data_IF_410561603089
#
_entry.id   IF_410561603089
#
_cell.length_a   1.000
_cell.length_b   1.000
_cell.length_c   1.000
_cell.angle_alpha   90.00
_cell.angle_beta   90.00
_cell.angle_gamma   90.00
#
_symmetry.space_group_name_H-M   'P 1'
#
loop_
_entity.id
_entity.type
_entity.pdbx_description
1 polymer ?
#
# COMPACT_ATOMS: atom_id res chain seq x y z
N UNK A 1 -23.42 -6.29 26.90
CA UNK A 1 -23.62 -5.50 26.37
C UNK A 1 -23.22 -5.35 25.18
N UNK A 2 -23.34 -5.88 23.83
CA UNK A 2 -23.38 -6.12 22.80
C UNK A 2 -22.95 -5.21 21.78
N UNK A 3 -22.01 -4.06 21.47
CA UNK A 3 -21.70 -3.14 20.48
C UNK A 3 -21.78 -3.53 19.24
N UNK A 4 -23.08 -4.11 18.15
CA UNK A 4 -23.02 -3.75 17.13
C UNK A 4 -22.36 -2.78 16.52
N UNK A 5 -21.49 -2.31 15.89
CA UNK A 5 -20.83 -2.14 15.09
C UNK A 5 -21.32 -2.21 13.35
N UNK A 6 -22.17 -1.47 13.15
CA UNK A 6 -22.54 -1.89 11.77
C UNK A 6 -22.20 -0.77 11.19
N UNK A 7 -20.85 -0.51 10.59
CA UNK A 7 -20.18 1.04 9.82
C UNK A 7 -20.74 0.38 8.84
N UNK A 8 -21.14 1.31 7.80
CA UNK A 8 -21.59 1.49 6.47
C UNK A 8 -20.26 2.13 6.26
N UNK A 9 -19.19 0.98 5.52
CA UNK A 9 -17.95 1.41 5.29
C UNK A 9 -18.38 2.11 2.91
N UNK A 10 -19.14 3.26 2.84
CA UNK A 10 -19.17 3.32 1.59
C UNK A 10 -18.38 4.08 1.06
N UNK A 11 -16.77 3.65 1.17
CA UNK A 11 -15.81 4.14 0.46
C UNK A 11 -15.57 4.87 -0.85
N UNK A 12 -17.15 4.31 -1.60
CA UNK A 12 -17.01 4.44 -2.76
C UNK A 12 -18.32 5.76 -3.30
N UNK A 13 -18.33 6.75 -2.00
CA UNK A 13 -19.54 7.90 -2.12
C UNK A 13 -19.30 9.02 -1.64
N UNK A 14 -17.67 8.72 -2.40
CA UNK A 14 -16.90 9.86 -1.80
C UNK A 14 -16.59 10.85 -3.26
N UNK A 15 -16.59 11.97 -2.86
CA UNK A 15 -16.44 13.45 -4.63
C UNK A 15 -14.77 12.64 -5.00
N UNK A 16 -15.02 12.70 -6.29
CA UNK A 16 -14.02 12.32 -7.20
C UNK A 16 -13.61 14.26 -7.53
N UNK A 17 -12.10 14.06 -7.82
CA UNK A 17 -11.52 14.98 -8.85
C UNK A 17 -12.37 15.76 -9.42
N UNK A 18 -12.86 14.72 -10.60
CA UNK A 18 -13.69 15.27 -11.51
C UNK A 18 -15.03 15.71 -11.00
N UNK A 19 -15.57 15.85 -9.69
CA UNK A 19 -16.69 15.89 -9.71
C UNK A 19 -16.32 18.09 -9.08
N UNK A 20 -15.41 18.57 -8.81
CA UNK A 20 -14.66 19.90 -8.57
C UNK A 20 -15.06 20.37 -9.95
N UNK A 21 -15.53 21.94 -9.85
CA UNK A 21 -15.15 22.92 -10.31
C UNK A 21 -13.80 23.69 -9.91
N UNK A 22 -12.73 23.52 -10.57
CA UNK A 22 -11.86 24.03 -10.44
C UNK A 22 -11.09 25.06 -11.53
N UNK A 23 -11.95 25.68 -12.36
CA UNK A 23 -11.69 26.47 -13.08
C UNK A 23 -11.37 27.64 -12.67
N UNK A 24 -10.03 28.55 -12.56
CA UNK A 24 -9.75 29.68 -12.20
C UNK A 24 -9.73 29.26 -10.39
N UNK A 25 -10.03 28.30 -10.01
CA UNK A 25 -9.93 28.20 -8.50
C UNK A 25 -8.47 27.94 -7.70
N UNK A 26 -7.71 28.32 -6.68
CA UNK A 26 -6.97 27.43 -5.99
C UNK A 26 -7.45 25.93 -5.50
N UNK A 27 -6.20 24.73 -5.32
CA UNK A 27 -6.65 23.61 -5.47
C UNK A 27 -5.44 23.18 -4.39
N UNK A 28 -5.83 22.74 -3.24
CA UNK A 28 -4.43 22.10 -2.58
C UNK A 28 -4.87 20.72 -2.78
N UNK A 29 -3.26 20.26 -3.16
CA UNK A 29 -3.51 18.55 -3.82
C UNK A 29 -2.16 18.10 -2.82
N UNK A 30 -2.52 17.10 -2.12
CA UNK A 30 -2.18 16.26 -1.51
C UNK A 30 -1.31 15.09 -2.15
N UNK A 31 -0.07 14.57 -2.62
CA UNK A 31 0.60 13.75 -3.28
C UNK A 31 1.28 13.10 -2.46
N UNK A 32 2.06 11.93 -3.02
CA UNK A 32 3.32 11.81 -2.07
C UNK A 32 4.11 11.21 -2.63
N UNK A 33 5.43 12.03 -3.00
CA UNK A 33 6.35 12.26 -3.42
C UNK A 33 7.70 11.60 -2.69
N UNK A 34 6.85 10.95 -1.40
CA UNK A 34 8.37 10.04 -0.98
C UNK A 34 9.09 9.59 -1.65
N UNK A 35 9.89 10.07 -2.59
CA UNK A 35 10.71 8.99 -3.22
C UNK A 35 12.17 9.04 -2.83
N UNK A 36 13.24 7.99 -3.36
CA UNK A 36 14.58 8.32 -2.95
C UNK A 36 15.33 9.34 -3.79
N UNK A 37 16.05 10.26 -3.07
CA UNK A 37 16.89 11.38 -3.29
C UNK A 37 18.63 10.37 -3.17
N UNK A 38 19.09 10.77 -4.48
CA UNK A 38 20.70 10.58 -4.27
C UNK A 38 21.01 11.85 -5.32
N UNK A 39 22.16 12.14 -4.83
CA UNK A 39 23.50 13.37 -5.42
C UNK A 39 21.83 14.78 -5.21
N UNK A 40 21.52 15.20 -4.79
CA UNK A 40 20.07 15.80 -4.94
C UNK A 40 19.22 15.70 -6.36
N UNK A 41 19.40 14.36 -6.84
CA UNK A 41 18.53 13.96 -7.84
C UNK A 41 17.59 12.90 -7.18
N UNK A 42 15.90 12.63 -8.23
CA UNK A 42 15.16 11.51 -7.92
C UNK A 42 15.94 10.43 -8.57
N UNK A 43 15.78 9.47 -7.14
CA UNK A 43 17.00 8.12 -8.07
C UNK A 43 15.47 7.27 -8.52
N UNK A 44 14.05 7.45 -8.34
CA UNK A 44 13.28 7.08 -8.70
C UNK A 44 12.06 7.46 -8.63
N UNK A 45 11.52 7.56 -9.65
CA UNK A 45 10.24 8.97 -10.12
C UNK A 45 8.69 8.22 -10.34
N UNK A 46 8.46 6.95 -9.87
CA UNK A 46 6.97 6.25 -9.91
C UNK A 46 6.41 6.54 -9.31
N UNK A 47 6.21 7.36 -8.05
CA UNK A 47 5.31 8.02 -7.03
C UNK A 47 4.99 9.38 -8.11
N UNK A 48 6.10 10.11 -8.16
CA UNK A 48 5.47 11.09 -9.09
C UNK A 48 4.94 11.16 -9.89
N UNK A 49 5.35 10.36 -11.05
CA UNK A 49 4.25 9.51 -12.32
C UNK A 49 2.83 8.88 -11.96
N UNK A 50 2.96 8.31 -11.03
CA UNK A 50 1.55 7.94 -10.24
C UNK A 50 0.69 8.91 -10.27
N UNK A 51 0.98 9.90 -10.08
CA UNK A 51 0.30 11.77 -9.24
C UNK A 51 -0.10 12.36 -10.54
N UNK A 52 0.52 11.84 -11.58
CA UNK A 52 0.59 13.00 -12.57
C UNK A 52 -0.80 13.30 -13.91
N UNK A 53 -1.84 11.84 -13.86
CA UNK A 53 -3.10 11.97 -14.05
C UNK A 53 -3.97 13.23 -13.69
N UNK A 54 -3.95 13.26 -12.08
CA UNK A 54 -4.49 14.09 -11.21
C UNK A 54 -4.11 15.46 -11.53
N UNK A 55 -2.50 15.62 -11.45
CA UNK A 55 -1.69 17.01 -11.95
C UNK A 55 -2.28 17.45 -12.98
N UNK A 56 -2.07 16.94 -14.03
CA UNK A 56 -2.54 17.19 -15.30
C UNK A 56 -4.01 18.00 -15.70
N UNK A 57 -5.00 16.99 -15.37
CA UNK A 57 -6.17 17.11 -15.02
C UNK A 57 -6.57 18.30 -14.43
N UNK A 58 -5.71 18.52 -13.52
CA UNK A 58 -6.34 19.42 -12.65
C UNK A 58 -5.88 21.26 -13.23
N UNK A 59 -4.55 20.87 -13.71
CA UNK A 59 -4.07 21.97 -14.41
C UNK A 59 -4.46 22.38 -15.99
N UNK A 60 -5.37 21.00 -16.87
CA UNK A 60 -6.23 21.51 -17.66
C UNK A 60 -7.82 22.30 -17.62
N UNK A 61 -8.12 21.51 -16.19
CA UNK A 61 -8.91 22.44 -15.79
C UNK A 61 -8.97 23.99 -15.10
N UNK A 62 -7.96 24.13 -15.71
CA UNK A 62 -7.39 25.68 -15.43
C UNK A 62 -7.10 26.17 -13.33
N UNK A 63 -7.17 24.95 -13.06
CA UNK A 63 -6.81 25.11 -11.59
C UNK A 63 -5.15 26.35 -11.38
N UNK A 64 -5.57 26.84 -10.17
CA UNK A 64 -4.03 27.25 -9.99
C UNK A 64 -3.67 26.31 -8.89
N UNK A 65 -2.59 25.39 -9.22
CA UNK A 65 -2.52 23.84 -8.24
C UNK A 65 -1.32 23.83 -6.84
N UNK A 66 -1.65 24.14 -5.96
CA UNK A 66 -0.94 23.69 -4.88
C UNK A 66 -0.88 22.46 -4.44
N UNK A 67 0.81 22.21 -4.61
CA UNK A 67 1.45 20.60 -3.91
C UNK A 67 2.04 20.58 -3.39
N UNK A 68 1.55 19.65 -2.04
CA UNK A 68 2.02 19.05 -0.65
C UNK A 68 2.39 17.99 -0.83
N UNK A 69 3.39 17.39 -0.25
CA UNK A 69 4.20 15.96 -0.27
C UNK A 69 4.55 15.98 1.10
N UNK A 70 5.05 14.99 1.61
CA UNK A 70 6.22 14.77 2.77
C UNK A 70 7.42 14.10 2.08
N UNK A 71 8.45 13.49 2.69
CA UNK A 71 9.67 13.19 1.99
C UNK A 71 10.59 12.74 3.17
N UNK A 72 10.76 12.19 3.09
CA UNK A 72 11.20 10.78 4.75
C UNK A 72 10.82 10.76 5.80
N UNK A 73 11.57 11.47 6.84
CA UNK A 73 11.43 11.37 8.33
C UNK A 73 12.33 11.96 8.50
N UNK A 74 11.94 13.75 8.60
CA UNK A 74 12.97 14.45 9.36
C UNK A 74 13.03 14.73 11.10
N UNK A 75 13.71 15.34 11.93
CA UNK A 75 13.60 15.12 13.23
C UNK A 75 13.24 16.22 13.55
N UNK A 76 12.09 17.11 12.63
CA UNK A 76 11.66 18.38 13.55
C UNK A 76 12.04 19.40 13.08
N UNK A 77 12.68 19.89 11.23
CA UNK A 77 12.93 20.74 11.44
C UNK A 77 13.66 21.07 9.88
N UNK A 78 14.23 21.98 9.14
CA UNK A 78 14.39 21.79 7.44
C UNK A 78 15.53 21.19 7.49
N UNK A 79 15.52 20.16 6.42
CA UNK A 79 17.07 19.44 6.89
C UNK A 79 17.41 19.44 4.76
N UNK A 80 18.29 19.86 4.61
CA UNK A 80 18.61 19.88 2.75
C UNK A 80 17.99 18.32 2.33
N UNK A 81 18.78 17.06 3.30
CA UNK A 81 18.56 15.67 2.52
C UNK A 81 17.19 15.48 2.46
N UNK A 82 15.96 15.70 2.81
CA UNK A 82 14.40 16.07 2.77
C UNK A 82 14.15 16.88 1.88
N UNK A 83 14.92 18.27 1.42
CA UNK A 83 13.80 18.83 0.79
C UNK A 83 12.72 18.42 -0.43
N UNK A 84 12.17 18.77 -0.92
CA UNK A 84 11.46 18.96 -2.49
C UNK A 84 12.08 19.36 -3.27
N UNK A 85 13.21 20.14 -3.75
CA UNK A 85 13.20 20.86 -4.42
C UNK A 85 13.73 19.99 -5.44
N UNK A 86 14.65 18.95 -5.32
CA UNK A 86 14.58 18.25 -6.28
C UNK A 86 13.79 17.49 -6.74
N UNK A 87 12.64 17.29 -6.37
CA UNK A 87 11.43 16.69 -7.11
C UNK A 87 10.61 18.08 -7.77
N UNK A 88 10.74 19.05 -7.11
CA UNK A 88 9.99 20.34 -8.06
C UNK A 88 10.73 20.52 -9.51
N UNK A 89 12.07 20.09 -9.80
CA UNK A 89 12.63 19.87 -10.85
C UNK A 89 12.65 18.84 -11.52
N UNK A 90 12.65 17.57 -11.39
CA UNK A 90 11.91 16.14 -11.77
C UNK A 90 10.64 16.66 -12.40
N UNK A 91 9.49 16.98 -11.43
CA UNK A 91 8.03 17.08 -11.68
C UNK A 91 8.02 18.43 -13.36
N UNK A 92 8.65 19.39 -13.41
CA UNK A 92 8.72 19.83 -14.18
C UNK A 92 8.87 19.55 -15.28
N UNK A 93 10.02 18.83 -15.71
CA UNK A 93 10.26 17.97 -16.53
C UNK A 93 9.32 17.18 -17.05
N UNK A 94 8.71 16.74 -16.08
CA UNK A 94 7.32 15.45 -16.08
C UNK A 94 6.22 16.06 -16.55
N UNK A 95 6.25 17.43 -17.02
CA UNK A 95 4.75 18.39 -16.89
C UNK A 95 5.16 18.86 -17.99
N UNK A 96 6.37 19.11 -18.66
CA UNK A 96 6.60 20.05 -19.85
C UNK A 96 6.39 21.15 -19.29
N UNK A 97 6.48 21.47 -17.88
CA UNK A 97 6.01 23.08 -17.79
C UNK A 97 6.69 22.99 -16.44
N UNK A 98 7.01 24.66 -15.96
CA UNK A 98 7.53 24.80 -14.71
C UNK A 98 6.63 24.78 -13.62
N UNK A 99 7.55 24.43 -12.84
CA UNK A 99 6.67 23.98 -11.24
C UNK A 99 7.27 25.12 -10.20
N UNK A 100 6.80 25.60 -9.79
CA UNK A 100 7.34 27.12 -8.48
C UNK A 100 7.43 26.09 -7.31
N UNK A 101 8.84 26.17 -7.12
CA UNK A 101 8.92 25.72 -5.72
C UNK A 101 9.06 27.02 -4.67
N UNK A 102 8.31 26.70 -3.50
CA UNK A 102 8.68 27.40 -2.18
C UNK A 102 8.97 26.75 -1.19
N UNK A 103 9.80 27.30 -0.74
CA UNK A 103 10.69 26.72 0.72
C UNK A 103 10.34 26.91 1.54
N UNK A 104 8.96 26.84 1.95
CA UNK A 104 8.52 26.31 3.05
C UNK A 104 6.57 26.26 2.46
N UNK A 105 5.92 25.71 3.30
CA UNK A 105 4.64 24.95 3.14
C UNK A 105 3.56 25.56 4.10
N UNK A 106 3.98 26.99 4.74
CA UNK A 106 2.89 28.21 5.42
C UNK A 106 3.19 29.24 5.61
N UNK A 107 2.74 29.85 5.92
CA UNK A 107 3.56 31.75 5.90
C UNK A 107 3.59 32.42 5.04
N UNK A 108 4.49 33.62 5.21
CA UNK A 108 4.17 34.69 4.15
C UNK A 108 4.61 34.38 3.02
N UNK A 109 5.58 34.03 2.80
CA UNK A 109 6.22 33.18 1.89
C UNK A 109 5.32 32.38 0.63
N UNK A 110 4.61 31.41 0.85
CA UNK A 110 3.55 30.89 0.35
C UNK A 110 2.42 31.25 0.26
N UNK A 111 1.67 32.32 1.31
CA UNK A 111 0.67 33.17 0.90
C UNK A 111 0.95 34.20 -0.32
N UNK A 112 2.32 34.56 -0.34
CA UNK A 112 2.55 35.51 -1.80
C UNK A 112 2.94 35.04 -2.72
N UNK A 113 3.11 33.48 -2.88
CA UNK A 113 3.23 32.66 -4.28
C UNK A 113 1.96 32.12 -4.35
N UNK A 114 1.17 32.00 -3.57
CA UNK A 114 -0.44 31.72 -4.03
C UNK A 114 -1.02 32.79 -4.49
N UNK A 115 -0.89 33.70 -3.57
CA UNK A 115 -1.93 35.22 -4.22
C UNK A 115 -1.43 35.77 -5.53
N UNK A 116 0.01 35.62 -5.67
CA UNK A 116 0.40 35.99 -7.11
C UNK A 116 0.43 34.74 -8.63
N UNK A 117 0.01 33.66 -8.43
CA UNK A 117 -0.70 33.01 -9.68
C UNK A 117 -1.68 32.85 -10.06
N UNK A 118 -1.46 32.41 -11.51
CA UNK A 118 -2.55 32.29 -12.37
C UNK A 118 -3.27 30.62 -12.75
N UNK A 119 -4.09 30.66 -13.59
CA UNK A 119 -4.71 29.77 -13.62
C UNK A 119 -3.98 29.03 -14.70
N UNK A 120 -3.78 27.26 -14.25
CA UNK A 120 -2.61 26.55 -14.86
C UNK A 120 -1.50 26.87 -14.08
N UNK A 121 -0.87 27.63 -13.37
CA UNK A 121 0.11 27.23 -12.56
C UNK A 121 0.65 26.39 -11.27
N UNK A 122 1.60 25.63 -11.21
CA UNK A 122 1.79 24.83 -10.57
C UNK A 122 2.76 25.23 -9.46
N UNK A 123 2.36 25.24 -8.26
CA UNK A 123 3.31 25.44 -6.81
C UNK A 123 3.67 24.42 -6.11
N UNK A 124 4.84 23.86 -5.73
CA UNK A 124 5.20 22.85 -4.86
C UNK A 124 5.81 22.88 -3.50
N UNK A 125 5.28 23.20 -2.89
CA UNK A 125 5.46 23.38 -0.84
C UNK A 125 6.25 22.45 -1.05
N UNK A 126 7.77 23.29 -0.05
CA UNK A 126 8.77 22.66 0.88
C UNK A 126 7.97 21.22 1.96
N UNK A 127 8.68 20.88 2.20
CA UNK A 127 8.58 19.42 3.16
C UNK A 127 7.46 19.02 4.22
N UNK A 128 6.15 18.80 4.26
CA UNK A 128 5.17 18.98 5.41
C UNK A 128 5.83 19.30 6.89
N UNK A 129 6.64 17.98 6.56
CA UNK A 129 6.88 17.12 7.68
C UNK A 129 8.17 18.16 8.65
N UNK A 130 8.69 19.07 7.86
CA UNK A 130 9.75 20.38 8.23
C UNK A 130 8.70 21.02 9.76
N UNK A 131 7.73 20.54 9.91
CA UNK A 131 6.65 20.81 10.62
C UNK A 131 6.32 19.68 11.26
N UNK A 132 6.67 19.84 12.53
CA UNK A 132 6.09 18.71 14.02
C UNK A 132 4.77 18.39 14.15
N UNK A 133 3.65 19.87 13.67
CA UNK A 133 2.07 19.94 13.39
C UNK A 133 1.99 19.07 12.62
N UNK A 134 2.61 18.81 11.35
CA UNK A 134 1.50 17.67 10.29
C UNK A 134 1.38 16.73 10.66
N UNK A 135 2.61 16.13 11.23
CA UNK A 135 2.58 14.52 11.97
C UNK A 135 1.21 14.44 13.03
N UNK A 136 1.34 15.31 13.96
CA UNK A 136 0.23 15.77 15.28
C UNK A 136 -1.24 16.19 14.92
N UNK A 137 -1.14 16.13 13.44
CA UNK A 137 -2.39 16.96 12.93
C UNK A 137 -2.97 18.44 14.17
N UNK A 138 -2.29 19.01 13.84
CA UNK A 138 -2.87 20.09 15.19
C UNK A 138 -3.65 20.69 13.72
N UNK A 139 -4.54 21.42 14.56
CA UNK A 139 -5.65 22.13 14.08
C UNK A 139 -5.19 24.09 13.59
N UNK A 140 -4.64 24.41 14.43
CA UNK A 140 -4.04 25.50 13.39
C UNK A 140 -3.33 25.49 12.18
N UNK A 141 -2.23 24.61 12.22
CA UNK A 141 -1.73 24.11 11.27
C UNK A 141 -2.58 23.50 10.07
N UNK A 142 -3.34 22.78 9.77
CA UNK A 142 -4.36 22.41 9.34
C UNK A 142 -5.01 23.99 8.90
N UNK A 143 -5.74 24.66 9.40
CA UNK A 143 -6.36 26.20 8.79
C UNK A 143 -5.32 26.65 8.13
N UNK A 144 -4.09 26.66 8.49
CA UNK A 144 -2.98 27.65 7.64
C UNK A 144 -2.92 26.68 6.32
N UNK A 145 -2.99 25.72 5.72
CA UNK A 145 -2.82 24.64 5.07
C UNK A 145 -3.97 24.72 4.24
N UNK A 146 -5.46 24.76 5.36
CA UNK A 146 -6.77 24.93 4.04
C UNK A 146 -7.20 26.39 3.57
N UNK A 147 -6.28 27.71 4.19
CA UNK A 147 -6.61 28.52 3.88
C UNK A 147 -5.93 29.45 2.23
N UNK A 148 -5.08 28.38 1.82
CA UNK A 148 -4.40 28.59 0.93
C UNK A 148 -5.16 28.30 -0.38
N UNK A 149 -6.56 27.02 -0.53
CA UNK A 149 -7.46 27.09 -1.16
C UNK A 149 -8.58 26.72 -0.84
N UNK A 150 -9.62 26.90 -1.41
CA UNK A 150 -11.13 26.47 -1.01
C UNK A 150 -11.50 25.18 -1.51
N UNK A 151 -10.43 24.40 -2.46
CA UNK A 151 -11.02 22.81 -3.10
C UNK A 151 -9.72 21.87 -2.09
N UNK A 152 -9.61 20.98 -1.80
CA UNK A 152 -8.59 20.41 -1.40
C UNK A 152 -9.02 18.34 -2.26
N UNK A 153 -7.64 18.10 -2.83
CA UNK A 153 -7.65 16.73 -3.40
C UNK A 153 -6.80 16.20 -2.38
N UNK A 154 -7.18 14.75 -2.10
CA UNK A 154 -6.61 14.17 -2.00
C UNK A 154 -5.66 12.54 -3.04
N UNK A 155 -4.43 13.17 -2.87
CA UNK A 155 -3.91 11.64 -4.41
C UNK A 155 -2.87 10.94 -3.61
N UNK A 156 -2.58 10.75 -2.75
CA UNK A 156 -1.70 10.18 -1.51
C UNK A 156 -2.40 9.26 -0.47
N UNK A 157 -2.81 8.05 -1.59
CA UNK A 157 -3.31 6.96 -0.39
C UNK A 157 -2.47 6.30 0.71
N UNK A 158 -0.87 6.29 0.20
CA UNK A 158 0.35 5.86 0.84
C UNK A 158 0.26 6.06 2.15
N UNK A 159 -1.02 7.39 2.43
CA UNK A 159 -0.45 8.47 3.33
C UNK A 159 -2.02 8.32 4.11
N UNK A 160 -2.80 8.03 3.79
CA UNK A 160 -4.27 8.21 4.02
C UNK A 160 -4.71 7.18 5.17
N UNK A 161 -3.98 5.81 5.51
CA UNK A 161 -4.29 5.48 6.87
C UNK A 161 -3.68 5.96 8.00
N UNK A 162 -3.27 8.12 8.22
CA UNK A 162 -2.62 8.48 8.86
C UNK A 162 -3.45 9.75 9.27
N UNK A 163 -4.37 10.02 10.02
CA UNK A 163 -4.86 11.49 10.84
C UNK A 163 -3.56 12.19 10.75
N UNK A 164 -3.17 12.77 9.99
CA UNK A 164 -2.34 14.07 9.54
C UNK A 164 -2.80 15.42 9.27
N UNK A 165 -2.12 16.64 9.56
CA UNK A 165 -3.07 18.11 9.18
C UNK A 165 -2.95 18.21 7.47
N UNK A 166 -2.45 17.52 7.00
CA UNK A 166 -2.09 17.17 5.07
C UNK A 166 -3.59 16.36 4.67
N UNK A 167 -3.73 15.77 5.37
CA UNK A 167 -4.38 14.40 5.03
C UNK A 167 -6.13 14.25 5.03
N UNK A 168 -6.38 14.44 6.85
CA UNK A 168 -7.16 14.89 7.77
C UNK A 168 -7.65 15.91 8.02
N UNK A 169 -6.47 16.62 8.86
CA UNK A 169 -7.27 17.74 9.70
C UNK A 169 -7.50 19.11 8.55
N UNK A 170 -6.84 19.06 7.17
CA UNK A 170 -7.09 20.16 6.11
C UNK A 170 -8.63 20.17 5.70
N UNK A 171 -9.03 19.16 5.61
CA UNK A 171 -10.71 18.89 5.49
C UNK A 171 -11.76 20.02 5.99
N UNK A 172 -11.69 20.15 7.12
CA UNK A 172 -12.20 20.66 7.83
C UNK A 172 -12.12 22.23 7.84
N UNK A 173 -11.24 23.09 6.76
CA UNK A 173 -11.10 24.10 6.60
C UNK A 173 -11.72 24.23 4.90
N UNK A 174 -11.60 23.90 4.48
CA UNK A 174 -12.09 23.82 2.85
C UNK A 174 -13.55 23.27 2.69
N UNK A 175 -13.78 24.17 1.95
CA UNK A 175 -15.59 23.74 0.91
C UNK A 175 -15.09 22.48 0.41
N UNK A 176 -14.96 21.58 -0.03
CA UNK A 176 -14.69 20.39 -0.67
C UNK A 176 -13.57 19.48 -0.78
N UNK A 177 -13.37 18.20 -0.55
CA UNK A 177 -12.24 17.54 -0.20
C UNK A 177 -12.76 16.50 -1.13
N UNK A 178 -12.19 15.98 -2.10
CA UNK A 178 -12.28 14.73 -3.30
C UNK A 178 -10.93 14.30 -2.95
N UNK A 179 -11.26 12.98 -3.52
CA UNK A 179 -10.44 12.01 -4.44
C UNK A 179 -10.09 12.48 -5.25
N UNK A 180 -8.26 12.48 -5.63
CA UNK A 180 -7.72 12.19 -7.09
C UNK A 180 -7.82 10.81 -7.90
N UNK A 181 -7.23 10.34 -8.68
CA UNK A 181 -7.25 9.39 -9.79
C UNK A 181 -6.51 8.49 -9.16
N UNK A 182 -5.69 8.35 -8.38
CA UNK A 182 -4.81 7.47 -7.64
C UNK A 182 -5.29 7.43 -6.96
N UNK A 183 -6.04 7.67 -5.71
CA UNK A 183 -6.59 7.30 -4.36
C UNK A 183 -7.99 6.83 -4.71
N UNK A 184 -8.74 7.50 -6.29
CA UNK A 184 -10.06 6.30 -6.66
C UNK A 184 -9.53 5.16 -7.19
N UNK A 185 -8.69 5.15 -7.66
CA UNK A 185 -7.87 3.68 -8.24
C UNK A 185 -7.73 2.84 -7.06
N UNK A 186 -7.22 2.97 -6.35
CA UNK A 186 -6.43 2.18 -4.61
C UNK A 186 -7.86 2.02 -4.32
N UNK A 187 -8.78 2.92 -4.25
CA UNK A 187 -10.25 2.53 -3.41
C UNK A 187 -11.24 1.54 -4.21
N UNK A 188 -10.98 1.77 -5.74
CA UNK A 188 -11.87 0.94 -6.30
C UNK A 188 -11.29 -0.27 -6.49
N UNK A 189 -10.21 -0.54 -6.69
CA UNK A 189 -9.41 -1.85 -6.91
C UNK A 189 -9.83 -2.53 -5.60
N UNK A 190 -9.17 -2.23 -4.48
CA UNK A 190 -9.28 -3.04 -2.69
C UNK A 190 -10.51 -2.76 -2.52
N UNK A 191 -11.15 -1.70 -2.32
CA UNK A 191 -12.86 -1.82 -1.85
C UNK A 191 -13.22 -2.84 -2.93
N UNK A 192 -13.63 -2.55 -4.63
CA UNK A 192 -14.14 -3.78 -4.75
C UNK A 192 -13.59 -5.07 -4.88
N UNK A 193 -12.20 -5.39 -4.30
CA UNK A 193 -11.82 -6.88 -3.91
C UNK A 193 -12.29 -7.31 -2.89
N UNK A 194 -12.75 -6.34 -1.45
CA UNK A 194 -13.18 -6.30 -0.41
C UNK A 194 -14.66 -6.89 -0.18
N UNK A 195 -15.49 -5.49 -0.86
CA UNK A 195 -16.90 -5.41 -0.53
C UNK A 195 -18.05 -6.38 -1.96
N UNK A 196 -17.29 -6.46 -2.62
CA UNK A 196 -18.01 -7.22 -4.02
C UNK A 196 -17.12 -8.16 -4.28
N UNK A 197 -16.24 -9.22 -4.14
CA UNK A 197 -15.69 -10.34 -4.68
C UNK A 197 -16.34 -10.94 -5.43
N UNK A 198 -15.74 -10.95 -7.28
CA UNK A 198 -16.56 -11.97 -7.53
C UNK A 198 -15.56 -13.40 -7.31
N UNK A 199 -16.05 -14.42 -7.27
CA UNK A 199 -16.05 -15.35 -6.92
C UNK A 199 -15.17 -16.69 -7.79
N UNK A 200 -14.64 -17.60 -7.34
CA UNK A 200 -13.84 -17.95 -6.37
C UNK A 200 -13.06 -16.61 -5.85
N UNK A 201 -12.75 -15.76 -4.37
CA UNK A 201 -12.10 -15.15 -3.92
C UNK A 201 -10.63 -16.04 -2.93
N UNK A 202 -9.62 -15.49 -4.11
CA UNK A 202 -8.54 -15.83 -3.11
C UNK A 202 -7.43 -14.78 -2.30
N UNK A 203 -7.03 -15.27 -1.18
CA UNK A 203 -5.74 -14.27 -0.36
C UNK A 203 -4.51 -15.38 -0.35
N UNK A 204 -3.51 -14.58 -0.73
CA UNK A 204 -2.16 -14.97 -1.12
C UNK A 204 -1.56 -13.80 0.06
N UNK A 205 -1.00 -14.99 1.10
CA UNK A 205 -0.23 -13.87 2.34
C UNK A 205 1.34 -14.81 2.32
N UNK A 206 1.70 -13.82 1.97
CA UNK A 206 3.38 -14.37 3.09
C UNK A 206 3.97 -13.04 3.65
N UNK A 207 5.34 -13.35 3.46
CA UNK A 207 6.11 -12.83 4.65
C UNK A 207 7.11 -12.97 5.78
N UNK A 208 7.52 -12.44 7.09
CA UNK A 208 8.00 -13.08 8.00
C UNK A 208 7.59 -12.97 8.99
N UNK A 209 6.78 -12.22 9.40
CA UNK A 209 5.27 -12.10 10.73
C UNK A 209 4.07 -12.37 10.35
N UNK A 210 3.51 -13.31 10.99
CA UNK A 210 2.11 -13.15 11.39
C UNK A 210 1.84 -12.01 12.22
N UNK A 211 2.35 -11.53 13.17
CA UNK A 211 1.85 -10.55 13.59
C UNK A 211 1.83 -8.95 12.65
N UNK A 212 2.76 -9.22 12.16
CA UNK A 212 2.35 -7.77 11.16
C UNK A 212 1.01 -7.69 10.14
N UNK A 213 0.59 -8.96 10.24
CA UNK A 213 -0.82 -9.21 9.31
C UNK A 213 -2.09 -9.74 9.81
N UNK A 214 -2.00 -9.95 11.19
CA UNK A 214 -3.13 -10.55 12.05
C UNK A 214 -4.53 -10.00 11.43
N UNK A 215 -4.53 -8.64 12.17
CA UNK A 215 -5.85 -8.34 11.47
C UNK A 215 -6.54 -8.40 10.29
N UNK A 216 -5.54 -8.13 8.70
CA UNK A 216 -5.86 -8.61 7.28
C UNK A 216 -6.15 -10.16 7.43
N UNK A 217 -5.57 -11.01 8.26
CA UNK A 217 -5.82 -12.17 7.72
C UNK A 217 -7.52 -12.68 8.79
N UNK A 218 -7.39 -11.88 9.92
CA UNK A 218 -8.71 -12.07 10.25
C UNK A 218 -9.97 -11.76 9.48
N UNK A 219 -9.93 -10.38 9.28
CA UNK A 219 -10.51 -9.79 8.32
C UNK A 219 -10.90 -10.29 7.08
N UNK A 220 -9.80 -10.95 5.77
CA UNK A 220 -10.04 -11.85 5.04
C UNK A 220 -11.03 -13.23 5.13
N UNK A 221 -10.20 -13.57 5.89
CA UNK A 221 -10.79 -14.77 6.45
C UNK A 221 -12.29 -15.30 6.42
N UNK A 222 -12.96 -13.88 6.98
CA UNK A 222 -14.36 -13.90 6.82
C UNK A 222 -15.03 -13.68 5.44
N UNK A 223 -14.17 -13.33 4.34
CA UNK A 223 -14.33 -12.75 2.62
C UNK A 223 -14.03 -13.60 1.96
N UNK A 224 -13.12 -14.64 1.88
CA UNK A 224 -11.52 -15.71 1.05
C UNK A 224 -12.87 -16.83 0.78
N UNK A 225 -12.52 -17.31 0.14
CA UNK A 225 -12.94 -18.87 -0.58
C UNK A 225 -11.78 -19.72 -0.38
N UNK A 226 -10.53 -19.12 -0.05
CA UNK A 226 -8.86 -19.86 0.18
C UNK A 226 -8.21 -18.44 0.54
N UNK A 227 -6.86 -18.68 1.38
CA UNK A 227 -5.97 -18.55 2.05
C UNK A 227 -4.91 -19.19 1.63
N UNK A 228 -3.79 -18.61 1.27
CA UNK A 228 -2.46 -19.16 0.86
C UNK A 228 -1.29 -18.89 1.57
N UNK A 229 -0.67 -19.34 2.56
CA UNK A 229 0.01 -18.70 3.55
C UNK A 229 1.12 -19.21 2.48
N UNK A 230 2.30 -18.34 2.90
CA UNK A 230 4.26 -18.39 2.53
C UNK A 230 4.77 -17.54 3.23
N UNK A 231 6.11 -17.51 3.31
CA UNK A 231 7.06 -16.60 3.37
C UNK A 231 7.59 -17.47 5.39
N UNK A 232 8.59 -16.96 5.89
CA UNK A 232 8.33 -17.49 7.19
C UNK A 232 7.07 -17.67 7.80
N UNK A 233 5.67 -16.76 8.24
CA UNK A 233 5.10 -16.85 8.90
C UNK A 233 4.31 -18.10 8.56
N UNK A 234 4.58 -18.87 7.38
CA UNK A 234 3.67 -20.24 7.63
C UNK A 234 4.77 -21.11 9.02
N UNK A 235 5.44 -21.19 8.98
CA UNK A 235 6.62 -21.90 10.45
C UNK A 235 5.91 -21.56 11.41
N UNK A 236 5.09 -20.37 11.65
CA UNK A 236 4.21 -20.27 13.35
C UNK A 236 3.19 -20.55 12.92
N UNK A 237 2.21 -21.09 11.85
CA UNK A 237 1.22 -21.94 11.49
C UNK A 237 1.64 -23.60 11.66
N UNK A 238 2.67 -23.73 11.45
CA UNK A 238 3.19 -25.57 11.02
C UNK A 238 3.57 -25.85 12.80
N UNK A 239 4.50 -24.89 13.45
CA UNK A 239 4.50 -24.88 15.01
C UNK A 239 3.62 -24.82 15.98
N UNK A 240 2.81 -24.22 15.53
CA UNK A 240 1.53 -24.06 16.43
C UNK A 240 0.57 -25.56 16.48
N UNK A 241 0.85 -26.09 15.20
CA UNK A 241 0.40 -28.14 15.18
C UNK A 241 0.96 -28.19 15.75
N UNK A 242 2.39 -28.20 15.91
CA UNK A 242 3.20 -29.20 16.54
C UNK A 242 4.34 -29.88 15.61
N UNK A 243 4.65 -29.11 14.42
CA UNK A 243 5.42 -29.59 13.39
C UNK A 243 6.43 -29.31 13.45
N UNK A 244 8.12 -30.01 13.13
CA UNK A 244 9.57 -29.92 13.16
C UNK A 244 9.27 -29.15 12.40
N UNK A 245 9.74 -27.26 12.95
CA UNK A 245 10.33 -26.85 11.21
C UNK A 245 11.98 -26.33 11.40
N UNK A 246 12.61 -27.24 12.16
CA UNK A 246 14.51 -26.92 12.29
C UNK A 246 14.36 -25.17 12.85
N UNK A 247 15.60 -24.59 12.41
CA UNK A 247 15.79 -23.34 12.98
C UNK A 247 15.32 -22.23 12.19
N UNK A 248 14.12 -22.24 11.10
CA UNK A 248 13.00 -21.59 10.50
C UNK A 248 12.23 -20.38 11.36
N UNK A 249 12.68 -19.65 10.83
CA UNK A 249 11.54 -18.39 12.06
C UNK A 249 10.48 -18.66 11.86
N UNK A 250 9.80 -18.29 13.43
CA UNK A 250 8.43 -18.53 13.76
C UNK A 250 7.89 -17.19 15.06
N UNK A 251 6.90 -16.62 15.52
CA UNK A 251 6.52 -16.15 16.59
C UNK A 251 5.98 -17.04 17.96
N UNK A 252 6.81 -16.83 18.59
CA UNK A 252 6.31 -17.75 19.91
C UNK A 252 5.03 -17.33 20.45
N UNK A 253 5.12 -16.14 20.38
CA UNK A 253 3.92 -15.39 21.24
C UNK A 253 2.70 -15.75 20.44
N UNK A 254 2.70 -15.59 19.38
CA UNK A 254 1.59 -16.18 18.57
C UNK A 254 1.21 -17.48 17.80
N UNK A 255 1.51 -18.69 18.74
CA UNK A 255 1.35 -19.99 18.88
C UNK A 255 -0.29 -19.77 18.64
N UNK A 256 -0.78 -19.93 20.02
CA UNK A 256 -2.26 -19.70 20.34
C UNK A 256 -2.96 -19.36 19.46
N UNK A 257 -2.83 -18.21 18.82
CA UNK A 257 -3.68 -17.26 17.59
C UNK A 257 -3.48 -18.05 16.31
N UNK A 258 -2.29 -18.65 16.18
CA UNK A 258 -1.98 -19.69 15.04
C UNK A 258 -3.01 -20.60 14.82
N UNK A 259 -3.26 -21.27 16.05
CA UNK A 259 -3.89 -22.60 16.22
C UNK A 259 -5.02 -21.96 16.00
N UNK A 260 -5.83 -20.96 17.07
CA UNK A 260 -7.37 -20.07 16.43
C UNK A 260 -7.71 -20.11 15.15
N UNK A 261 -6.80 -19.59 14.49
CA UNK A 261 -7.00 -19.00 12.97
C UNK A 261 -7.43 -20.35 12.30
N UNK A 262 -6.35 -20.89 12.59
CA UNK A 262 -6.47 -22.57 11.92
C UNK A 262 -7.97 -23.36 11.96
N UNK A 263 -8.41 -23.08 13.41
CA UNK A 263 -9.54 -23.46 13.76
C UNK A 263 -10.82 -22.90 12.87
N UNK A 264 -10.52 -21.30 12.85
CA UNK A 264 -11.92 -20.51 12.24
C UNK A 264 -12.18 -21.17 11.26
N UNK A 265 -10.53 -21.38 10.51
CA UNK A 265 -10.56 -21.59 8.91
C UNK A 265 -11.10 -22.53 8.09
N UNK A 266 -11.50 -23.83 9.65
CA UNK A 266 -12.11 -25.10 9.26
C UNK A 266 -13.18 -25.26 9.87
N UNK A 267 -14.27 -24.22 10.31
CA UNK A 267 -15.59 -24.67 10.55
C UNK A 267 -16.69 -23.92 9.15
N UNK A 268 -17.34 -25.29 9.02
CA UNK A 268 -18.37 -25.46 7.96
C UNK A 268 -17.42 -26.93 7.03
N UNK A 269 -16.30 -27.41 7.29
CA UNK A 269 -15.88 -27.97 6.08
C UNK A 269 -14.19 -27.76 5.93
N UNK A 270 -13.77 -28.41 5.05
CA UNK A 270 -12.23 -28.27 4.65
C UNK A 270 -11.71 -26.95 4.85
N UNK A 271 -10.97 -26.91 5.46
CA UNK A 271 -10.38 -25.53 5.64
C UNK A 271 -10.10 -24.35 4.61
N UNK A 272 -10.42 -23.00 5.19
CA UNK A 272 -10.08 -22.15 4.31
C UNK A 272 -8.06 -21.80 3.71
N UNK A 273 -7.59 -21.99 5.12
CA UNK A 273 -6.22 -22.03 4.91
C UNK A 273 -5.53 -22.90 4.34
N UNK A 274 -4.77 -22.42 3.05
CA UNK A 274 -3.73 -23.70 2.51
C UNK A 274 -2.30 -23.35 3.09
N UNK A 275 -1.87 -24.73 3.79
CA UNK A 275 -0.10 -24.59 4.37
C UNK A 275 0.55 -24.98 3.42
N UNK A 276 1.75 -25.00 2.84
CA UNK A 276 2.45 -25.38 2.06
C UNK A 276 2.70 -26.89 2.65
N UNK A 277 2.72 -27.61 1.61
CA UNK A 277 3.26 -28.95 1.38
C UNK A 277 4.43 -29.00 1.49
N UNK A 278 5.57 -28.69 1.06
CA UNK A 278 6.76 -28.28 0.89
C UNK A 278 7.49 -27.22 1.00
N UNK A 279 9.04 -27.39 1.19
CA UNK A 279 9.86 -26.38 1.38
C UNK A 279 11.11 -26.36 0.42
N UNK A 280 11.88 -25.22 0.45
CA UNK A 280 13.20 -25.20 0.10
C UNK A 280 13.93 -24.52 1.44
N UNK A 281 14.87 -25.58 1.94
CA UNK A 281 15.23 -25.76 3.31
C UNK A 281 16.81 -25.75 3.26
N UNK A 282 17.45 -25.06 3.92
CA UNK A 282 19.04 -24.57 3.90
C UNK A 282 19.68 -24.55 5.15
N UNK A 283 21.08 -24.81 5.18
CA UNK A 283 21.51 -23.82 6.24
C UNK A 283 21.26 -22.46 7.48
N UNK A 284 20.93 -21.76 6.11
CA UNK A 284 20.82 -20.42 6.48
C UNK A 284 20.55 -19.73 4.99
N UNK A 285 20.09 -18.98 5.13
CA UNK A 285 20.09 -17.53 3.87
C UNK A 285 21.42 -17.44 2.81
N UNK A 286 22.46 -17.78 3.33
CA UNK A 286 23.92 -17.40 3.05
C UNK A 286 24.26 -18.74 2.49
N UNK A 287 23.08 -19.76 2.69
CA UNK A 287 23.54 -21.49 2.41
C UNK A 287 22.97 -22.03 1.11
N UNK A 288 22.79 -20.68 -0.06
CA UNK A 288 22.18 -21.41 -1.01
C UNK A 288 22.83 -22.91 -1.63
N UNK A 289 24.42 -23.03 -1.66
CA UNK A 289 24.74 -24.29 -1.95
C UNK A 289 24.10 -25.52 -1.44
N UNK A 290 23.29 -25.67 -0.19
CA UNK A 290 23.03 -26.40 0.74
C UNK A 290 21.41 -26.67 0.18
N UNK A 291 20.41 -25.63 -0.52
CA UNK A 291 19.09 -25.42 -1.07
C UNK A 291 18.62 -26.90 -1.21
N UNK A 292 17.54 -27.31 -0.49
CA UNK A 292 16.93 -28.73 -1.23
C UNK A 292 15.57 -28.51 -0.78
N UNK A 293 14.88 -29.53 -1.32
CA UNK A 293 13.59 -29.78 -1.24
C UNK A 293 13.20 -30.81 0.09
N UNK A 294 12.22 -30.36 1.30
CA UNK A 294 11.63 -30.94 2.06
C UNK A 294 10.54 -31.00 2.27
N UNK A 295 9.59 -31.59 2.81
CA UNK A 295 8.38 -31.65 3.59
C UNK A 295 8.43 -30.28 4.40
N UNK A 296 7.17 -29.52 4.26
CA UNK A 296 6.93 -28.11 5.32
C UNK A 296 6.83 -28.78 6.57
N UNK A 297 6.34 -30.00 7.11
CA UNK A 297 5.95 -30.08 9.00
C UNK A 297 7.33 -30.80 9.31
N UNK A 298 8.41 -30.82 8.53
CA UNK A 298 9.80 -31.84 9.00
C UNK A 298 10.72 -31.45 8.05
N UNK A 299 11.48 -29.87 8.79
CA UNK A 299 12.29 -29.21 8.54
C UNK A 299 13.75 -29.96 9.69
N UNK A 300 14.83 -30.31 8.69
CA UNK A 300 15.85 -30.61 9.57
C UNK A 300 16.06 -30.15 10.96
N UNK A 301 16.83 -30.27 11.94
CA UNK A 301 16.84 -29.24 13.07
C UNK A 301 18.52 -28.57 13.21
N UNK A 302 19.08 -28.57 11.67
CA UNK A 302 20.11 -27.99 11.09
C UNK A 302 19.98 -26.57 10.43
N UNK A 303 18.43 -26.82 9.51
CA UNK A 303 18.28 -25.99 8.61
C UNK A 303 16.94 -25.16 8.99
N UNK A 304 16.35 -24.48 8.18
CA UNK A 304 15.42 -23.53 7.84
C UNK A 304 14.85 -23.44 6.62
N UNK A 305 13.63 -23.38 6.83
CA UNK A 305 13.11 -23.05 5.53
C UNK A 305 13.35 -21.75 5.02
N UNK A 306 13.13 -21.37 3.45
CA UNK A 306 13.50 -20.25 2.91
C UNK A 306 12.57 -19.39 1.86
N UNK A 307 11.94 -21.00 0.90
CA UNK A 307 11.26 -20.53 -0.14
C UNK A 307 10.04 -21.95 -0.08
N UNK A 308 9.00 -21.82 -0.75
CA UNK A 308 7.89 -22.41 -0.78
C UNK A 308 8.14 -23.57 -1.68
N UNK A 309 8.16 -25.38 -1.43
CA UNK A 309 8.39 -26.12 -2.49
C UNK A 309 7.24 -25.98 -3.77
N UNK A 310 7.34 -27.29 -4.65
CA UNK A 310 7.31 -27.54 -5.92
C UNK A 310 6.46 -28.30 -5.87
N UNK A 311 5.56 -29.02 -4.78
CA UNK A 311 4.14 -29.98 -4.77
C UNK A 311 3.73 -28.46 -4.08
N UNK A 312 4.27 -27.62 -3.27
CA UNK A 312 3.30 -26.42 -2.70
C UNK A 312 3.03 -25.79 -3.99
N UNK A 313 3.67 -25.14 -5.10
CA UNK A 313 3.74 -24.70 -6.13
C UNK A 313 2.85 -24.97 -6.79
N UNK A 314 2.61 -26.19 -7.39
CA UNK A 314 1.44 -26.89 -8.01
C UNK A 314 0.14 -26.57 -7.68
N UNK A 315 -0.04 -26.96 -5.81
CA UNK A 315 -1.45 -26.54 -5.63
C UNK A 315 -1.75 -25.05 -5.36
N UNK A 316 -0.62 -24.21 -5.29
CA UNK A 316 -1.29 -22.82 -4.99
C UNK A 316 -2.17 -22.68 -6.45
N UNK A 317 -0.88 -22.71 -7.50
CA UNK A 317 -1.31 -22.42 -9.00
C UNK A 317 -2.52 -22.99 -9.47
N UNK A 318 -2.74 -23.86 -9.47
CA UNK A 318 -4.05 -24.97 -9.36
C UNK A 318 -5.19 -23.76 -9.09
N UNK A 319 -5.02 -23.66 -7.50
CA UNK A 319 -6.29 -22.43 -7.10
C UNK A 319 -6.04 -21.21 -7.81
N UNK A 320 -5.01 -20.71 -7.62
CA UNK A 320 -5.05 -19.44 -8.22
C UNK A 320 -5.78 -19.21 -9.68
N UNK A 321 -5.60 -19.85 -10.70
CA UNK A 321 -5.65 -20.61 -11.95
C UNK A 321 -7.46 -20.52 -11.92
N UNK A 322 -8.20 -21.06 -10.66
CA UNK A 322 -9.18 -21.10 -10.41
C UNK A 322 -10.20 -20.14 -10.16
N UNK A 323 -9.42 -18.54 -9.81
CA UNK A 323 -9.59 -17.66 -8.93
C UNK A 323 -10.59 -16.32 -9.85
N UNK A 324 -11.27 -15.92 -9.66
CA UNK A 324 -11.74 -14.80 -10.07
C UNK A 324 -11.18 -12.93 -9.25
N UNK A 325 -11.02 -13.38 -8.28
CA UNK A 325 -10.22 -12.28 -7.57
C UNK A 325 -9.21 -12.75 -6.48
N UNK A 326 -8.45 -11.89 -6.15
CA UNK A 326 -6.97 -12.62 -5.82
C UNK A 326 -6.17 -10.77 -5.63
N UNK A 327 -6.47 -11.27 -4.27
CA UNK A 327 -5.26 -9.97 -3.07
C UNK A 327 -4.07 -10.94 -2.84
N UNK A 328 -3.08 -10.04 -3.43
CA UNK A 328 -1.39 -10.79 -2.76
C UNK A 328 -0.80 -9.83 -2.13
N UNK A 329 -0.61 -9.79 -0.64
CA UNK A 329 0.41 -9.42 0.09
C UNK A 329 1.94 -10.32 0.53
N UNK A 330 3.19 -9.87 0.19
CA UNK A 330 4.28 -10.42 0.86
C UNK A 330 3.99 -11.50 0.15
N UNK A 331 5.88 -12.20 -0.17
CA UNK A 331 6.70 -12.94 -1.03
C UNK A 331 6.68 -14.32 -0.21
N UNK A 332 6.38 -15.55 -1.02
CA UNK A 332 6.12 -16.73 -0.54
C UNK A 332 8.03 -17.22 0.09
N UNK A 333 8.48 -16.42 -0.48
CA UNK A 333 9.87 -17.07 0.19
C UNK A 333 11.03 -15.89 0.14
N UNK A 334 12.46 -15.96 0.20
CA UNK A 334 13.71 -14.97 0.75
C UNK A 334 14.14 -14.97 -1.35
N UNK A 335 12.95 -14.27 -1.56
CA UNK A 335 12.35 -13.82 -3.39
C UNK A 335 13.98 -13.00 -3.80
N UNK A 336 14.91 -12.61 -2.88
CA UNK A 336 15.91 -11.87 -3.08
C UNK A 336 17.51 -12.47 -3.45
N UNK A 337 17.39 -13.51 -3.31
CA UNK A 337 18.12 -15.10 -3.62
C UNK A 337 17.70 -15.82 -4.69
N UNK A 338 18.33 -15.98 -5.48
CA UNK A 338 17.89 -17.09 -6.30
C UNK A 338 17.40 -18.67 -6.54
N UNK A 339 18.38 -18.43 -5.29
CA UNK A 339 18.13 -19.89 -4.76
C UNK A 339 17.05 -20.09 -4.52
N UNK A 340 16.13 -19.06 -3.29
CA UNK A 340 14.85 -18.84 -3.02
C UNK A 340 13.85 -18.34 -3.27
N UNK A 341 14.26 -18.05 -4.48
CA UNK A 341 13.15 -17.09 -5.26
C UNK A 341 11.91 -17.89 -5.94
N UNK A 342 12.57 -19.04 -6.58
CA UNK A 342 11.11 -19.73 -7.53
C UNK A 342 9.83 -20.10 -6.94
N UNK A 343 9.68 -20.03 -5.90
CA UNK A 343 7.96 -20.13 -5.27
C UNK A 343 7.71 -19.21 -5.55
N UNK A 344 7.99 -17.61 -5.46
CA UNK A 344 7.91 -16.26 -4.89
C UNK A 344 7.71 -16.37 -6.89
N UNK A 345 8.51 -16.82 -7.66
CA UNK A 345 8.33 -16.22 -8.85
C UNK A 345 7.44 -17.01 -9.57
N UNK A 346 7.08 -18.18 -9.11
CA UNK A 346 6.01 -19.24 -9.78
C UNK A 346 4.66 -18.72 -9.68
N UNK A 347 4.25 -18.21 -8.46
CA UNK A 347 3.06 -17.54 -7.84
C UNK A 347 2.97 -16.11 -8.83
N UNK A 348 4.14 -15.75 -9.02
CA UNK A 348 3.62 -13.85 -9.71
C UNK A 348 3.06 -14.33 -10.86
N UNK A 349 3.59 -15.54 -11.88
CA UNK A 349 3.77 -16.03 -12.91
C UNK A 349 2.10 -16.57 -12.75
N UNK A 350 1.48 -17.34 -11.91
CA UNK A 350 0.27 -17.90 -12.09
C UNK A 350 -0.77 -16.70 -12.07
N UNK A 351 -0.39 -15.92 -10.81
CA UNK A 351 -1.43 -14.52 -10.79
C UNK A 351 -1.47 -13.67 -12.24
N UNK A 352 -0.50 -13.54 -12.34
CA UNK A 352 -0.29 -12.97 -13.92
C UNK A 352 -1.16 -13.96 -15.15
N UNK A 353 -0.81 -15.43 -15.22
CA UNK A 353 -1.69 -16.12 -15.86
C UNK A 353 -3.20 -16.16 -15.82
N UNK A 354 -3.63 -15.81 -14.92
CA UNK A 354 -5.02 -16.19 -14.19
C UNK A 354 -5.80 -15.07 -15.06
N UNK A 355 -7.30 -15.07 -15.04
CA UNK A 355 -8.23 -14.64 -15.58
C UNK A 355 -8.57 -13.79 -14.60
N UNK A 356 -7.60 -13.78 -13.42
CA UNK A 356 -9.08 -12.84 -12.07
C UNK A 356 -8.29 -11.17 -12.35
N UNK A 357 -9.68 -10.63 -11.39
CA UNK A 357 -8.65 -9.39 -10.95
C UNK A 357 -8.07 -9.34 -9.72
N UNK A 358 -6.88 -8.82 -10.10
CA UNK A 358 -5.66 -8.88 -8.91
C UNK A 358 -5.18 -7.71 -8.70
N UNK A 359 -4.91 -7.95 -7.62
CA UNK A 359 -4.52 -6.58 -6.64
C UNK A 359 -3.66 -6.77 -5.67
N UNK A 360 -2.29 -6.48 -5.96
CA UNK A 360 -0.82 -6.40 -5.34
C UNK A 360 -0.71 -5.84 -4.36
N UNK A 361 -1.11 -5.89 -3.26
CA UNK A 361 -0.20 -5.12 -2.04
C UNK A 361 1.18 -5.28 -1.08
N UNK A 362 1.61 -4.53 -0.76
CA UNK A 362 3.31 -4.27 -0.62
C UNK A 362 4.39 -4.25 -1.09
N UNK A 363 5.36 -3.68 -0.29
CA UNK A 363 6.42 -2.94 -1.45
C UNK A 363 7.46 -4.89 -2.24
N UNK A 364 7.31 -5.69 -1.14
CA UNK A 364 7.97 -7.04 -1.43
C UNK A 364 7.39 -7.79 -2.38
N UNK A 365 6.20 -7.29 -2.42
CA UNK A 365 5.05 -8.25 -3.28
C UNK A 365 5.07 -7.29 -5.44
N UNK A 366 5.30 -5.97 -4.80
CA UNK A 366 5.60 -5.02 -6.16
C UNK A 366 6.69 -5.76 -6.64
N UNK A 367 8.06 -5.50 -5.89
CA UNK A 367 9.13 -5.69 -6.13
C UNK A 367 9.05 -7.31 -6.76
N UNK A 368 8.65 -8.44 -6.76
CA UNK A 368 8.65 -9.70 -6.64
C UNK A 368 8.03 -10.10 -8.55
N UNK A 369 7.09 -9.10 -8.09
CA UNK A 369 5.76 -9.17 -9.71
C UNK A 369 6.93 -8.30 -10.50
N UNK A 370 7.52 -7.23 -10.47
CA UNK A 370 8.95 -6.31 -11.03
C UNK A 370 9.83 -8.08 -11.30
N UNK A 371 10.47 -8.44 -10.38
CA UNK A 371 11.04 -9.35 -10.98
C UNK A 371 11.09 -10.43 -11.97
N UNK A 372 9.46 -11.26 -11.54
CA UNK A 372 9.59 -12.09 -12.34
C UNK A 372 8.75 -11.62 -13.90
N UNK A 373 8.99 -9.67 -14.07
CA UNK A 373 8.42 -9.58 -15.20
C UNK A 373 7.09 -9.59 -15.72
N UNK A 374 5.92 -9.14 -14.98
CA UNK A 374 4.59 -9.17 -14.81
C UNK A 374 3.91 -8.16 -14.75
N UNK A 375 4.44 -6.91 -14.71
CA UNK A 375 4.02 -5.78 -13.79
C UNK A 375 2.73 -5.61 -14.78
N UNK A 376 2.75 -5.76 -16.23
CA UNK A 376 1.66 -5.35 -17.39
C UNK A 376 0.57 -6.04 -17.04
N UNK A 377 0.77 -7.26 -16.52
CA UNK A 377 -0.35 -8.58 -16.83
C UNK A 377 -1.00 -8.43 -15.42
N UNK A 378 -0.73 -8.06 -14.19
CA UNK A 378 -1.64 -8.01 -13.06
C UNK A 378 -2.66 -6.59 -13.07
N UNK A 379 -3.94 -6.41 -12.81
CA UNK A 379 -4.94 -6.21 -12.62
C UNK A 379 -4.19 -4.31 -12.26
N UNK A 380 -3.69 -4.27 -10.76
CA UNK A 380 -3.88 -3.11 -10.08
C UNK A 380 -2.73 -3.61 -9.00
N UNK A 381 -1.11 -3.06 -8.93
CA UNK A 381 0.14 -2.57 -8.00
C UNK A 381 -0.35 -1.59 -7.20
N UNK A 382 -0.69 -2.01 -5.63
CA UNK A 382 -0.68 -0.88 -4.96
C UNK A 382 0.26 0.16 -4.46
N UNK A 383 -0.09 0.76 -4.69
CA UNK A 383 1.15 2.25 -3.93
C UNK A 383 1.32 2.11 -2.39
N UNK A 384 0.02 1.67 -1.73
CA UNK A 384 -0.70 2.55 -0.69
C UNK A 384 0.31 1.58 0.41
N UNK A 385 0.88 0.66 0.38
CA UNK A 385 2.32 0.31 1.51
C UNK A 385 1.35 0.12 2.57
N UNK A 386 1.54 0.36 3.52
CA UNK A 386 0.66 0.40 5.10
C UNK A 386 -0.54 0.63 5.21
N UNK A 387 -1.29 1.62 4.17
CA UNK A 387 -2.58 2.08 3.98
C UNK A 387 -3.35 1.29 3.53
N UNK A 388 -2.76 0.13 2.41
CA UNK A 388 -3.51 -1.26 1.84
C UNK A 388 -3.36 -2.41 2.46
N UNK A 389 -2.32 -2.39 3.48
CA UNK A 389 -2.79 -3.37 4.92
C UNK A 389 -4.00 -3.15 5.57
N UNK A 390 -3.59 -1.74 6.11
CA UNK A 390 -4.84 -1.31 7.06
C UNK A 390 -6.34 -1.55 6.72
N UNK A 391 -6.52 -1.20 5.20
CA UNK A 391 -7.72 -1.32 4.35
C UNK A 391 -7.65 -2.33 4.21
N UNK A 392 -6.98 -3.48 3.62
CA UNK A 392 -7.35 -4.74 3.46
C UNK A 392 -7.68 -5.39 5.33
N UNK A 393 -7.73 -4.60 6.55
CA UNK A 393 -7.88 -5.39 7.83
C UNK A 393 -9.05 -4.87 7.68
N UNK A 394 -10.03 -4.46 7.07
CA UNK A 394 -11.07 -3.15 7.34
C UNK A 394 -11.02 -2.34 7.74
N UNK A 395 -10.16 -1.66 8.07
CA UNK A 395 -9.95 -0.17 9.34
C UNK A 395 -10.07 0.87 8.02
N UNK A 396 -11.05 1.77 8.61
CA UNK A 396 -11.53 2.63 8.43
C UNK A 396 -9.89 3.72 7.96
N UNK A 397 -9.49 4.24 6.90
CA UNK A 397 -8.82 5.57 6.38
C UNK A 397 -8.95 6.89 6.46
N UNK A 398 -8.83 7.64 7.66
CA UNK A 398 -8.66 8.79 8.39
C UNK A 398 -8.72 9.82 7.44
N UNK A 399 -7.65 9.70 5.95
CA UNK A 399 -7.63 10.49 4.72
C UNK A 399 -8.53 10.01 3.74
N UNK A 400 -9.37 9.03 4.02
CA UNK A 400 -10.63 8.57 3.36
C UNK A 400 -12.01 8.91 3.77
N UNK A 401 -12.03 8.86 5.39
CA UNK A 401 -13.11 8.85 5.34
C UNK A 401 -13.60 10.73 5.42
N UNK A 402 -12.39 11.70 5.94
CA UNK A 402 -12.51 13.22 6.10
C UNK A 402 -12.54 13.93 4.76
N UNK A 403 -13.16 12.52 3.36
CA UNK A 403 -13.30 13.25 2.06
C UNK A 403 -14.79 13.74 1.95
N UNK A 404 -15.49 14.31 0.93
CA UNK A 404 -16.67 14.61 1.14
C UNK A 404 -17.42 13.36 0.76
N UNK A 405 -18.63 13.63 1.22
CA UNK A 405 -19.83 12.77 0.38
C UNK A 405 -20.22 12.89 -0.86
N UNK A 406 -20.42 12.00 -2.06
CA UNK A 406 -21.20 12.55 -2.84
C UNK A 406 -22.93 12.20 -2.11
N UNK A 407 -23.70 13.14 -2.34
CA UNK A 407 -25.07 13.79 -1.70
C UNK A 407 -26.09 12.74 -2.81
#
# INVERSE_FOLDING_TARGET
MTHHFVGEHCTMDKLAITDLNMRGKRVFMRVDFNVPIRDAQVGDDLRIRASLPSIRYAVDQGAILILASHLGRPKGGPDPAYSLAPVARRLSVLLGREVKFVPDCVGPAVENAVAGAHPGDVILLENLRFHKEEEANDPLFSKKLGLLAPLYVNDAFGTAHRAHASTEGITHFVEKAAAGFLMEKELTYLGGALEHPQRPFIAIMGGVKISDKIEVIENLLGKVDRLLIGGAMMFTFLKSQGKEIGKSLFEEDKLDLARDLLRRASVGGASKILLPLDAIAAIGVEGEASAHQVPADRIPEGEMGLDIGPKTVEQYVAVIHAAKTIVWNGPMGVFEKDAFAAGTMAIARAVAESKAVSVIGGGDSAAAVAKAGVEDRVTHISTGGGASLEFLAGQVLPGVAALTGKR
#
